data_IF_646143447321
#
_entry.id   IF_646143447321
#
_cell.length_a   1.000
_cell.length_b   1.000
_cell.length_c   1.000
_cell.angle_alpha   90.00
_cell.angle_beta   90.00
_cell.angle_gamma   90.00
#
_symmetry.space_group_name_H-M   'P 1'
#
loop_
_entity.id
_entity.type
_entity.pdbx_description
1 polymer ?
#
# COMPACT_ATOMS: atom_id res chain seq x y z
N UNK A 1 27.07 39.08 -1.54
CA UNK A 1 26.77 37.59 -1.07
C UNK A 1 25.49 36.62 -0.83
N UNK A 2 25.91 35.75 -1.66
CA UNK A 2 24.64 34.95 -2.09
C UNK A 2 23.48 34.34 -0.99
N UNK A 3 22.56 34.67 -1.65
CA UNK A 3 21.39 33.57 -1.04
C UNK A 3 21.28 32.15 -0.90
N UNK A 4 21.11 31.85 -0.10
CA UNK A 4 20.63 30.09 -0.03
C UNK A 4 19.50 29.94 0.28
N UNK A 5 18.76 30.05 -1.03
CA UNK A 5 17.39 29.55 -0.89
C UNK A 5 17.48 27.57 -0.83
N UNK A 6 17.20 27.09 0.43
CA UNK A 6 17.59 25.99 0.41
C UNK A 6 15.99 25.37 0.89
N UNK A 7 15.29 25.06 -0.88
CA UNK A 7 14.40 24.58 -1.36
C UNK A 7 14.00 23.09 -0.64
N UNK A 8 13.55 23.27 0.03
CA UNK A 8 12.88 21.61 0.70
C UNK A 8 11.66 21.71 -0.05
N UNK A 9 12.67 19.98 -0.22
CA UNK A 9 11.17 19.50 -1.50
C UNK A 9 9.99 19.15 -0.35
N UNK A 10 9.04 19.81 0.11
CA UNK A 10 8.11 19.18 0.39
C UNK A 10 7.40 19.06 -0.82
N UNK A 11 7.30 17.48 -1.11
CA UNK A 11 6.37 16.95 -1.53
C UNK A 11 4.89 16.86 -0.89
N UNK A 12 3.93 18.18 -1.98
CA UNK A 12 2.74 18.05 -0.72
C UNK A 12 2.21 17.16 -1.27
N UNK A 13 1.69 16.44 0.23
CA UNK A 13 0.50 15.38 0.49
C UNK A 13 -0.08 15.35 -0.27
N UNK A 14 -0.64 14.57 -1.15
CA UNK A 14 -1.86 14.74 -2.31
C UNK A 14 -2.78 14.27 -1.04
N UNK A 15 -3.61 15.78 -0.91
CA UNK A 15 -4.66 15.86 -0.02
C UNK A 15 -6.25 15.27 0.06
N UNK A 16 -6.01 14.58 -1.20
CA UNK A 16 -7.23 13.15 -1.61
C UNK A 16 -6.74 12.18 -0.66
N UNK A 17 -5.15 11.64 -0.69
CA UNK A 17 -4.42 10.45 -0.13
C UNK A 17 -4.95 10.53 1.47
N UNK A 18 -4.08 11.69 1.93
CA UNK A 18 -4.28 12.04 3.74
C UNK A 18 -5.62 11.81 4.04
N UNK A 19 -6.62 12.43 3.37
CA UNK A 19 -8.15 12.62 3.90
C UNK A 19 -8.87 10.84 3.71
N UNK A 20 -8.57 10.35 2.96
CA UNK A 20 -8.94 8.98 2.79
C UNK A 20 -8.33 8.31 3.29
N UNK A 21 -6.95 7.86 4.12
CA UNK A 21 -6.68 7.21 5.07
C UNK A 21 -7.62 7.41 6.55
N UNK A 22 -7.96 8.80 6.65
CA UNK A 22 -8.31 9.65 7.63
C UNK A 22 -10.07 8.76 7.97
N UNK A 23 -10.43 8.21 6.93
CA UNK A 23 -11.76 7.57 6.57
C UNK A 23 -11.25 6.06 7.10
N UNK A 24 -9.93 5.09 6.97
CA UNK A 24 -10.03 4.21 6.89
C UNK A 24 -10.43 3.62 8.51
N UNK A 25 -10.64 2.46 8.96
CA UNK A 25 -10.91 2.46 10.13
C UNK A 25 -9.30 1.96 10.60
N UNK A 26 -9.29 2.19 12.06
CA UNK A 26 -7.74 2.29 12.53
C UNK A 26 -6.98 1.28 12.38
N UNK A 27 -7.14 -0.37 12.42
CA UNK A 27 -7.01 -0.97 12.53
C UNK A 27 -6.29 -1.69 11.02
N UNK A 28 -6.69 -1.03 10.24
CA UNK A 28 -6.83 -1.02 9.01
C UNK A 28 -5.17 0.05 8.59
N UNK A 29 -5.21 0.96 9.06
CA UNK A 29 -4.59 2.13 8.74
C UNK A 29 -2.94 1.73 8.82
N UNK A 30 -2.55 1.42 9.85
CA UNK A 30 -1.25 0.61 9.81
C UNK A 30 -0.89 -0.43 9.68
N UNK A 31 -2.02 -1.13 8.89
CA UNK A 31 -1.27 -1.90 7.56
C UNK A 31 -1.31 -1.42 6.10
N UNK A 32 -2.02 -0.53 6.00
CA UNK A 32 -1.84 0.20 4.76
C UNK A 32 -0.83 1.47 5.08
N UNK A 33 -0.15 1.67 5.74
CA UNK A 33 0.73 2.14 6.41
C UNK A 33 2.11 1.63 5.71
N UNK A 34 2.38 0.24 6.94
CA UNK A 34 2.87 -1.18 6.22
C UNK A 34 3.20 -0.96 4.60
N UNK A 35 2.31 -1.28 4.07
CA UNK A 35 2.03 -1.77 2.89
C UNK A 35 2.72 -0.56 1.73
N UNK A 36 2.30 0.20 1.84
CA UNK A 36 2.78 1.93 1.45
C UNK A 36 4.46 1.89 1.84
N UNK A 37 4.99 1.48 2.80
CA UNK A 37 6.41 1.63 2.94
C UNK A 37 7.08 0.39 2.18
N UNK A 38 6.17 -0.84 2.16
CA UNK A 38 7.27 -1.69 1.28
C UNK A 38 6.82 -1.47 -0.42
N UNK A 39 6.45 -0.76 -0.58
CA UNK A 39 6.03 -0.78 -2.04
C UNK A 39 7.25 0.14 -2.70
N UNK A 40 7.85 1.22 -1.22
CA UNK A 40 8.62 1.82 -1.73
C UNK A 40 10.16 1.12 -1.26
N UNK A 41 10.25 0.33 -0.86
CA UNK A 41 11.38 0.11 -0.57
C UNK A 41 11.69 -1.76 -1.61
N UNK A 42 10.76 -1.80 -2.51
CA UNK A 42 10.81 -2.68 -3.61
C UNK A 42 11.23 -1.97 -4.93
N UNK A 43 10.58 -0.92 -4.82
CA UNK A 43 10.94 -0.04 -6.06
C UNK A 43 12.24 0.57 -5.97
N UNK A 44 12.71 0.79 -4.75
CA UNK A 44 14.45 0.81 -3.84
C UNK A 44 15.45 -0.19 -4.47
N UNK A 45 14.81 -1.54 -4.48
CA UNK A 45 15.64 -2.85 -4.46
C UNK A 45 15.70 -3.35 -3.33
N UNK A 46 15.45 -2.72 -1.74
CA UNK A 46 15.68 -3.31 -0.67
C UNK A 46 15.37 -4.77 -0.26
N UNK A 47 15.91 -5.57 0.54
CA UNK A 47 15.68 -7.12 0.79
C UNK A 47 14.30 -7.61 0.29
N UNK A 48 14.82 -8.13 -0.80
CA UNK A 48 13.45 -8.13 -2.22
C UNK A 48 12.50 -9.05 -1.47
N UNK A 49 12.93 -10.40 -0.88
CA UNK A 49 12.56 -11.50 -0.21
C UNK A 49 11.77 -11.18 0.82
N UNK A 50 12.24 -10.04 1.49
CA UNK A 50 11.59 -9.93 2.91
C UNK A 50 11.18 -9.30 2.70
N UNK A 51 11.10 -8.32 1.60
CA UNK A 51 10.07 -6.97 1.65
C UNK A 51 8.57 -7.88 1.00
N UNK A 52 9.00 -8.65 0.35
CA UNK A 52 7.52 -9.36 -0.49
C UNK A 52 6.63 -10.29 0.49
N UNK A 53 7.74 -10.86 1.48
CA UNK A 53 6.59 -11.43 2.34
C UNK A 53 5.89 -10.74 3.14
N UNK A 54 6.75 -9.72 3.58
CA UNK A 54 6.06 -8.36 4.58
C UNK A 54 4.83 -7.88 3.94
N UNK A 55 4.96 -7.59 2.83
CA UNK A 55 3.83 -7.09 1.87
C UNK A 55 2.70 -8.20 1.51
N UNK A 56 3.15 -9.38 1.28
CA UNK A 56 1.90 -10.80 1.51
C UNK A 56 1.14 -10.69 2.84
N UNK A 57 1.66 -10.50 3.75
CA UNK A 57 1.54 -10.61 5.01
C UNK A 57 0.61 -9.65 5.61
N UNK A 58 0.90 -8.35 5.47
CA UNK A 58 0.33 -7.48 5.38
C UNK A 58 -1.13 -7.17 4.59
N UNK A 59 -1.44 -7.68 3.55
CA UNK A 59 -2.34 -8.16 2.57
C UNK A 59 -3.63 -9.21 3.17
N UNK A 60 -2.70 -10.15 3.40
CA UNK A 60 -3.41 -11.12 3.64
C UNK A 60 -4.03 -10.76 5.53
N UNK A 61 -3.68 -10.23 6.65
CA UNK A 61 -4.19 -9.52 7.52
C UNK A 61 -5.69 -8.32 7.18
N UNK A 62 -5.17 -7.96 6.13
CA UNK A 62 -6.28 -6.70 5.50
C UNK A 62 -7.48 -7.79 5.48
N UNK A 63 -7.15 -8.91 4.67
CA UNK A 63 -8.35 -10.04 4.21
C UNK A 63 -8.99 -10.73 5.23
N UNK A 64 -8.02 -10.68 6.31
CA UNK A 64 -8.50 -11.34 7.31
C UNK A 64 -9.42 -10.47 8.51
N UNK A 65 -8.89 -9.28 8.20
CA UNK A 65 -9.43 -8.59 9.04
C UNK A 65 -11.19 -7.97 8.58
N UNK A 66 -11.11 -7.89 7.62
CA UNK A 66 -12.39 -7.03 6.37
C UNK A 66 -13.15 -8.29 6.14
N UNK A 67 -14.82 -8.27 6.32
CA UNK A 67 -15.82 -8.99 5.65
C UNK A 67 -15.63 -9.40 4.08
N UNK A 68 -15.60 -10.45 3.46
CA UNK A 68 -15.14 -10.93 2.14
C UNK A 68 -16.02 -9.77 1.49
N UNK A 69 -15.13 -8.84 0.67
CA UNK A 69 -15.53 -7.81 -0.71
C UNK A 69 -14.96 -8.54 -2.03
N UNK A 70 -15.17 -8.77 -2.79
CA UNK A 70 -14.48 -9.27 -4.25
C UNK A 70 -13.73 -7.46 -4.97
N UNK A 71 -14.08 -6.73 -4.35
CA UNK A 71 -13.49 -5.41 -4.70
C UNK A 71 -11.92 -5.33 -3.90
N UNK A 72 -12.08 -5.74 -2.59
CA UNK A 72 -10.41 -5.56 -2.23
C UNK A 72 -10.16 -6.61 -2.32
N UNK A 73 -10.58 -7.89 -2.63
CA UNK A 73 -9.45 -9.32 -3.03
C UNK A 73 -8.89 -9.09 -4.49
N UNK A 74 -10.02 -8.31 -5.25
CA UNK A 74 -9.20 -7.67 -6.81
C UNK A 74 -8.28 -6.89 -6.81
N UNK A 75 -8.44 -6.14 -5.13
CA UNK A 75 -7.16 -4.96 -5.26
C UNK A 75 -5.95 -4.98 -4.73
N UNK A 76 -6.53 -6.39 -3.91
CA UNK A 76 -5.19 -6.92 -3.55
C UNK A 76 -4.14 -7.86 -4.46
N UNK A 77 -4.87 -8.30 -5.08
CA UNK A 77 -4.21 -9.19 -6.72
C UNK A 77 -3.36 -8.23 -7.43
N UNK A 78 -4.15 -7.17 -7.61
CA UNK A 78 -3.24 -6.14 -8.18
C UNK A 78 -2.26 -5.64 -7.82
N UNK A 79 -2.26 -5.43 -6.57
CA UNK A 79 -0.99 -5.15 -5.51
C UNK A 79 -0.16 -5.83 -5.37
N UNK A 80 -0.14 -6.91 -5.48
CA UNK A 80 1.05 -8.55 -5.25
C UNK A 80 1.24 -8.53 -6.36
N UNK A 81 0.59 -8.06 -7.52
CA UNK A 81 1.04 -8.46 -8.73
C UNK A 81 2.10 -7.21 -9.43
N UNK A 82 1.85 -6.38 -9.06
CA UNK A 82 2.72 -5.19 -9.22
C UNK A 82 3.85 -5.05 -8.39
N UNK A 83 3.98 -5.37 -6.64
CA UNK A 83 4.73 -6.04 -6.27
C UNK A 83 5.83 -6.94 -6.40
N UNK A 84 5.14 -7.78 -7.06
CA UNK A 84 6.10 -8.93 -7.74
C UNK A 84 7.09 -8.24 -9.42
N UNK A 85 6.07 -7.78 -9.88
CA UNK A 85 7.01 -6.53 -10.84
C UNK A 85 8.02 -6.03 -10.14
N UNK A 86 7.73 -5.20 -9.04
CA UNK A 86 9.07 -4.45 -8.28
C UNK A 86 9.88 -5.11 -8.27
N UNK A 87 9.59 -6.76 -7.35
CA UNK A 87 10.82 -7.59 -6.91
C UNK A 87 11.47 -7.84 -8.05
N UNK A 88 11.26 -8.15 -8.98
CA UNK A 88 12.20 -8.03 -10.52
C UNK A 88 13.10 -6.87 -11.11
N UNK A 89 13.36 -6.02 -9.93
CA UNK A 89 14.29 -4.63 -10.40
C UNK A 89 15.75 -5.24 -11.23
N UNK A 90 15.87 -6.05 -10.90
CA UNK A 90 17.53 -6.74 -11.34
C UNK A 90 17.41 -6.90 -13.12
N UNK A 91 16.49 -7.27 -13.26
CA UNK A 91 16.13 -8.11 -14.27
C UNK A 91 15.41 -7.49 -15.97
N UNK A 92 15.29 -5.84 -15.42
CA UNK A 92 14.28 -5.24 -16.10
C UNK A 92 14.56 -3.60 -16.47
N UNK A 93 13.91 -3.04 -17.87
CA UNK A 93 14.72 -1.50 -17.86
C UNK A 93 13.97 -0.42 -16.81
N UNK A 94 14.67 0.45 -16.69
CA UNK A 94 13.93 1.82 -16.08
C UNK A 94 12.26 2.47 -16.35
N UNK A 95 11.90 2.26 -17.16
CA UNK A 95 10.53 2.13 -17.26
C UNK A 95 9.28 1.40 -16.83
N UNK A 96 10.09 -0.42 -17.57
CA UNK A 96 9.15 -1.19 -16.64
C UNK A 96 9.07 -1.00 -15.36
N UNK A 97 10.27 -0.85 -14.46
CA UNK A 97 9.97 0.24 -13.12
C UNK A 97 9.05 1.20 -12.38
N UNK A 98 9.22 2.13 -13.68
CA UNK A 98 8.42 3.08 -13.49
C UNK A 98 6.62 2.77 -13.92
N UNK A 99 6.54 1.97 -14.81
CA UNK A 99 4.81 1.34 -14.84
C UNK A 99 4.50 0.14 -13.86
N UNK A 100 5.75 -0.62 -13.39
CA UNK A 100 5.20 -1.82 -12.36
C UNK A 100 5.34 -0.03 -10.75
N UNK A 101 6.07 0.85 -10.49
CA UNK A 101 5.70 1.98 -9.60
C UNK A 101 3.98 2.62 -9.46
N UNK A 102 3.72 2.65 -10.46
CA UNK A 102 2.84 3.79 -11.10
C UNK A 102 1.71 2.73 -10.34
N UNK A 103 1.64 1.50 -11.21
CA UNK A 103 0.37 -0.03 -11.17
C UNK A 103 0.36 0.01 -9.36
N UNK A 104 1.32 -0.12 -8.59
CA UNK A 104 1.75 -0.48 -7.29
C UNK A 104 0.35 0.36 -6.47
N UNK A 105 1.32 2.26 -7.20
CA UNK A 105 0.33 2.98 -6.62
C UNK A 105 -1.21 3.23 -6.98
N UNK A 106 -1.33 2.83 -7.78
CA UNK A 106 -3.06 3.35 -8.14
C UNK A 106 -3.95 1.60 -7.62
N UNK A 107 -2.82 0.42 -7.25
CA UNK A 107 -3.72 -0.55 -7.01
C UNK A 107 -3.87 -0.32 -5.10
N UNK A 108 -2.60 0.63 -4.78
CA UNK A 108 -3.13 0.72 -3.30
C UNK A 108 -3.93 2.35 -2.56
N UNK A 109 -3.92 2.93 -3.83
CA UNK A 109 -4.79 3.84 -3.36
C UNK A 109 -6.42 3.64 -4.02
N UNK A 110 -7.02 2.60 -4.78
CA UNK A 110 -7.71 1.42 -4.90
C UNK A 110 -7.91 0.52 -3.98
N UNK A 111 -7.36 0.14 -3.30
CA UNK A 111 -7.34 -0.76 -2.26
C UNK A 111 -8.12 0.06 -0.63
N UNK A 112 -7.19 1.09 -0.59
CA UNK A 112 -7.46 2.27 0.44
C UNK A 112 -8.77 2.90 0.27
N UNK A 113 -9.34 2.56 -1.16
CA UNK A 113 -10.73 3.45 -1.37
C UNK A 113 -11.45 2.33 -0.83
N UNK A 114 -11.32 1.15 -1.44
CA UNK A 114 -12.14 -0.26 -0.85
C UNK A 114 -12.54 0.05 0.68
N UNK A 115 -11.57 0.22 1.60
CA UNK A 115 -11.31 -0.02 2.88
C UNK A 115 -12.38 0.90 3.78
N UNK A 116 -12.23 2.08 2.90
CA UNK A 116 -13.39 3.39 4.03
C UNK A 116 -14.77 2.80 4.02
N UNK A 117 -15.37 1.98 3.22
CA UNK A 117 -16.84 1.15 3.70
C UNK A 117 -16.57 0.21 3.86
N UNK A 118 -15.68 -0.51 4.48
CA UNK A 118 -15.60 -1.81 4.63
C UNK A 118 -16.20 -2.48 6.08
N UNK A 119 -16.50 -3.55 6.22
CA UNK A 119 -17.10 -3.76 7.45
C UNK A 119 -15.64 -4.92 8.13
N UNK A 120 -15.87 -5.04 9.81
CA UNK A 120 -15.17 -5.82 10.47
C UNK A 120 -15.81 -7.47 10.09
N UNK A 121 -14.49 -8.24 10.28
CA UNK A 121 -15.09 -9.77 9.74
C UNK A 121 -15.30 -10.25 11.07
N UNK A 122 -15.57 -11.48 11.05
CA UNK A 122 -16.19 -12.10 12.14
C UNK A 122 -14.66 -12.32 13.12
N UNK A 123 -13.53 -12.56 12.25
CA UNK A 123 -12.85 -12.47 13.09
C UNK A 123 -11.67 -11.52 13.63
N UNK A 124 -12.49 -9.98 12.93
CA UNK A 124 -11.80 -8.85 13.64
C UNK A 124 -12.77 -8.29 14.77
N UNK A 125 -14.26 -9.17 14.77
CA UNK A 125 -14.45 -8.84 15.78
C UNK A 125 -14.50 -9.15 17.10
N UNK A 126 -14.07 -10.58 16.77
CA UNK A 126 -13.65 -11.96 17.69
C UNK A 126 -11.90 -11.37 18.44
N UNK A 127 -11.25 -10.62 17.65
CA UNK A 127 -10.05 -9.81 17.94
C UNK A 127 -9.75 -8.19 18.95
N UNK A 128 -11.43 -8.07 19.20
CA UNK A 128 -11.61 -6.75 19.48
C UNK A 128 -11.14 -5.83 18.45
N UNK A 129 -11.01 -6.07 17.67
CA UNK A 129 -10.74 -4.99 16.38
C UNK A 129 -12.20 -4.62 15.36
N UNK A 130 -13.50 -4.79 16.11
CA UNK A 130 -14.61 -4.08 15.57
C UNK A 130 -14.27 -2.80 15.68
N UNK A 131 -14.69 -2.54 14.45
CA UNK A 131 -15.22 -1.12 14.07
C UNK A 131 -16.95 -0.30 13.51
#
# INVERSE_FOLDING_TARGET
>A
MLGSDTHGIQRPPGVGSAAMLDRVPLPLRALLDRIEHRIVDLAEGAEVRETMHALRSALSDICALTETNPKILRTVERLLSAGERLAQVEARPLRSLASARGAATRAFKALTAALVDTRPSRIAVSLGRGW
#
